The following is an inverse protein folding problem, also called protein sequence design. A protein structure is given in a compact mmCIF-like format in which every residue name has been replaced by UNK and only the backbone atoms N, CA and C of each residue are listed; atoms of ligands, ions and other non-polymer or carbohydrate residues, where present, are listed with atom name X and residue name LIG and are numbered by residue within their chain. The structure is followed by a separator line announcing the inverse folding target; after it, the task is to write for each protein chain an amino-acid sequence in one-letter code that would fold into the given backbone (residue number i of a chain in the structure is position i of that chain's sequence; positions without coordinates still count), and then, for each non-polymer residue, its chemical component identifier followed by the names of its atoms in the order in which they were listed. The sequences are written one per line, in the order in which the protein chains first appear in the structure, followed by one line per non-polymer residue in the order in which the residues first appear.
data_IF_109336646917
#
_entry.id   IF_109336646917
#
_cell.length_a   1.000
_cell.length_b   1.000
_cell.length_c   1.000
_cell.angle_alpha   90.00
_cell.angle_beta   90.00
_cell.angle_gamma   90.00
#
_symmetry.space_group_name_H-M   'P 1'
#
loop_
_entity.id
_entity.type
_entity.pdbx_description
1 polymer ?
#
# COMPACT_ATOMS: atom_id res chain seq x y z
N UNK A 1 15.18 -52.99 -28.14
CA UNK A 1 14.77 -51.81 -28.01
C UNK A 1 13.63 -51.12 -26.92
N UNK A 2 14.00 -50.18 -25.98
CA UNK A 2 13.13 -49.37 -25.36
C UNK A 2 13.71 -48.35 -24.38
N UNK A 3 14.15 -47.14 -25.15
CA UNK A 3 14.53 -46.38 -24.26
C UNK A 3 13.08 -45.43 -24.40
N UNK A 4 12.88 -44.38 -23.71
CA UNK A 4 12.88 -43.26 -22.96
C UNK A 4 11.00 -43.42 -22.32
N UNK A 5 11.21 -43.04 -20.78
CA UNK A 5 10.16 -41.79 -20.50
C UNK A 5 10.55 -41.37 -19.39
N UNK A 6 12.00 -40.53 -18.93
CA UNK A 6 12.44 -39.86 -17.65
C UNK A 6 12.54 -38.48 -18.15
N UNK A 7 12.20 -37.64 -19.06
CA UNK A 7 12.75 -36.61 -19.25
C UNK A 7 11.74 -34.93 -19.09
N UNK A 8 10.99 -35.03 -18.12
CA UNK A 8 10.15 -33.99 -17.59
C UNK A 8 10.58 -32.85 -16.49
N UNK A 9 11.14 -33.56 -15.63
CA UNK A 9 11.29 -32.42 -13.98
C UNK A 9 12.12 -31.34 -14.84
N UNK A 10 13.51 -32.35 -15.27
CA UNK A 10 14.78 -31.24 -15.47
C UNK A 10 14.43 -30.25 -16.38
N UNK A 11 13.56 -30.36 -17.19
CA UNK A 11 13.71 -29.25 -18.25
C UNK A 11 12.81 -28.12 -17.65
N UNK A 12 12.35 -28.17 -17.31
CA UNK A 12 11.33 -26.97 -16.61
C UNK A 12 12.38 -26.01 -15.65
N UNK A 13 12.69 -26.94 -14.68
CA UNK A 13 13.89 -25.84 -13.95
C UNK A 13 14.60 -25.42 -14.30
N UNK A 14 15.06 -25.85 -15.33
CA UNK A 14 16.18 -24.93 -16.14
C UNK A 14 15.83 -23.63 -16.86
N UNK A 15 14.61 -23.99 -17.41
CA UNK A 15 13.55 -23.04 -18.26
C UNK A 15 13.65 -21.20 -17.57
N UNK A 16 13.36 -22.05 -16.05
CA UNK A 16 12.91 -21.16 -15.11
C UNK A 16 14.15 -20.29 -14.56
N UNK A 17 15.14 -21.13 -14.75
CA UNK A 17 16.69 -20.68 -13.72
C UNK A 17 17.27 -19.67 -15.01
N UNK A 18 17.07 -19.57 -16.03
CA UNK A 18 17.64 -18.81 -17.58
C UNK A 18 16.58 -17.97 -17.40
N UNK A 19 14.96 -18.22 -17.17
CA UNK A 19 14.36 -16.81 -16.80
C UNK A 19 14.39 -15.95 -16.50
N UNK A 20 14.43 -16.26 -14.92
CA UNK A 20 15.27 -15.63 -13.29
C UNK A 20 16.66 -14.62 -13.93
N UNK A 21 17.49 -15.59 -14.61
CA UNK A 21 18.89 -14.68 -14.37
C UNK A 21 19.11 -13.88 -15.79
N UNK A 22 17.56 -13.85 -17.01
CA UNK A 22 17.45 -12.79 -17.54
C UNK A 22 16.97 -11.60 -17.25
N UNK A 23 15.74 -12.02 -16.58
CA UNK A 23 14.64 -10.95 -15.91
C UNK A 23 15.96 -9.84 -14.42
N UNK A 24 16.85 -10.93 -13.79
CA UNK A 24 17.50 -10.39 -13.29
C UNK A 24 18.67 -9.49 -13.89
N UNK A 25 19.33 -9.63 -14.84
CA UNK A 25 20.18 -8.85 -16.05
C UNK A 25 19.34 -7.98 -16.34
N UNK A 26 18.23 -7.93 -17.01
CA UNK A 26 17.65 -6.98 -17.40
C UNK A 26 16.93 -5.71 -16.24
N UNK A 27 16.56 -6.42 -15.25
CA UNK A 27 16.49 -5.38 -14.04
C UNK A 27 17.54 -4.32 -13.41
N UNK A 28 18.77 -5.09 -13.29
CA UNK A 28 20.10 -4.37 -13.05
C UNK A 28 20.42 -2.90 -14.17
N UNK A 29 20.39 -3.48 -15.39
CA UNK A 29 20.32 -2.74 -16.03
C UNK A 29 19.34 -1.06 -16.21
N UNK A 30 17.88 -1.39 -16.03
CA UNK A 30 16.86 -0.52 -15.76
C UNK A 30 17.26 0.33 -14.40
N UNK A 31 17.73 -0.41 -13.55
CA UNK A 31 18.53 0.57 -12.17
C UNK A 31 19.49 1.34 -12.49
N UNK A 32 20.21 0.76 -13.19
CA UNK A 32 21.20 1.78 -13.71
C UNK A 32 20.69 2.88 -14.79
N UNK A 33 19.85 2.39 -15.54
CA UNK A 33 19.29 3.39 -16.52
C UNK A 33 18.58 4.48 -15.67
N UNK A 34 17.67 4.08 -14.38
CA UNK A 34 17.22 5.13 -13.95
C UNK A 34 15.49 5.68 -14.78
N UNK A 35 15.24 5.42 -15.70
CA UNK A 35 14.63 5.59 -16.25
C UNK A 35 12.87 5.06 -15.74
N UNK A 36 12.01 5.83 -15.04
CA UNK A 36 10.87 5.74 -14.13
C UNK A 36 9.86 4.96 -15.38
N UNK A 37 9.44 5.04 -16.66
CA UNK A 37 8.63 4.23 -17.32
C UNK A 37 8.92 3.14 -18.01
N UNK A 38 10.23 2.65 -18.15
CA UNK A 38 10.74 1.37 -18.50
C UNK A 38 10.99 0.52 -17.19
N UNK A 39 10.77 1.01 -15.66
CA UNK A 39 11.39 0.54 -14.37
C UNK A 39 9.61 -0.07 -13.89
N UNK A 40 8.88 0.84 -14.52
CA UNK A 40 7.39 0.36 -14.38
C UNK A 40 6.98 -0.45 -15.09
N UNK A 41 7.46 -0.54 -16.22
CA UNK A 41 6.70 -1.66 -17.41
C UNK A 41 6.99 -2.78 -16.62
N UNK A 42 8.45 -2.84 -16.28
CA UNK A 42 9.28 -4.05 -15.95
C UNK A 42 8.10 -4.56 -14.27
N UNK A 43 7.92 -3.66 -13.80
CA UNK A 43 7.67 -3.86 -12.74
C UNK A 43 5.42 -4.40 -12.46
N UNK A 44 5.10 -4.16 -13.61
CA UNK A 44 3.69 -4.86 -13.87
C UNK A 44 3.66 -6.37 -13.91
N UNK A 45 4.96 -7.04 -14.30
CA UNK A 45 4.50 -8.63 -14.04
C UNK A 45 5.53 -9.65 -12.71
N UNK A 46 5.74 -8.30 -11.96
CA UNK A 46 6.55 -8.82 -10.71
C UNK A 46 7.79 -8.27 -10.26
N UNK A 47 8.19 -8.07 -9.52
CA UNK A 47 9.91 -7.44 -9.22
C UNK A 47 10.61 -8.88 -8.27
N UNK A 48 11.53 -8.96 -8.25
CA UNK A 48 12.52 -10.10 -7.83
C UNK A 48 12.78 -9.51 -6.83
N UNK A 49 12.79 -10.10 -5.20
CA UNK A 49 13.32 -9.45 -3.72
C UNK A 49 14.89 -8.41 -4.19
N UNK A 50 15.92 -8.96 -4.59
CA UNK A 50 16.94 -8.41 -4.52
C UNK A 50 16.73 -6.91 -5.35
N UNK A 51 15.77 -6.91 -6.24
CA UNK A 51 16.07 -5.66 -7.41
C UNK A 51 14.64 -4.69 -6.85
N UNK A 52 14.09 -5.22 -5.56
CA UNK A 52 12.62 -4.25 -5.39
C UNK A 52 13.01 -2.69 -4.86
N UNK A 53 13.64 -2.82 -3.71
CA UNK A 53 13.87 -2.24 -3.02
C UNK A 53 14.08 -0.47 -4.03
N UNK A 54 15.29 -0.74 -4.74
CA UNK A 54 15.92 0.11 -5.75
C UNK A 54 14.84 0.49 -6.74
N UNK A 55 14.01 -0.69 -7.83
CA UNK A 55 13.19 -0.28 -8.63
C UNK A 55 11.99 0.67 -7.78
N UNK A 56 11.88 0.44 -6.53
CA UNK A 56 10.47 1.14 -6.26
C UNK A 56 10.52 2.40 -5.90
N UNK A 57 12.16 2.90 -5.41
CA UNK A 57 12.50 4.31 -5.10
C UNK A 57 12.87 4.75 -6.19
N UNK A 58 13.21 4.78 -7.68
CA UNK A 58 12.82 4.75 -8.92
C UNK A 58 11.75 5.17 -9.37
N UNK A 59 10.59 3.93 -9.47
CA UNK A 59 9.39 4.17 -9.35
C UNK A 59 8.83 5.15 -8.94
N UNK A 60 9.16 5.65 -7.65
CA UNK A 60 8.48 7.16 -7.00
C UNK A 60 9.40 7.97 -7.32
N UNK A 61 10.42 7.77 -7.90
CA UNK A 61 11.08 9.23 -8.45
C UNK A 61 12.37 9.77 -7.55
N UNK A 62 12.35 8.62 -6.81
CA UNK A 62 13.35 8.94 -5.59
C UNK A 62 14.76 8.22 -6.28
N UNK A 63 16.20 8.03 -5.89
CA UNK A 63 17.53 7.62 -6.34
C UNK A 63 17.57 5.87 -6.38
N UNK A 64 17.85 5.62 -6.67
CA UNK A 64 17.89 4.20 -6.66
C UNK A 64 18.57 3.63 -5.00
N UNK A 65 19.56 4.64 -4.60
CA UNK A 65 20.14 4.50 -3.59
C UNK A 65 19.95 5.46 -2.39
N UNK A 66 19.82 5.43 -1.06
CA UNK A 66 19.52 6.50 0.04
C UNK A 66 20.96 7.59 -0.27
N UNK A 67 20.15 8.72 -0.39
CA UNK A 67 21.14 10.03 -0.49
C UNK A 67 21.78 10.62 0.49
N UNK A 68 22.66 11.14 0.98
CA UNK A 68 22.79 11.58 2.32
C UNK A 68 21.80 12.80 2.64
N UNK A 69 21.44 13.70 1.47
CA UNK A 69 20.27 14.47 2.09
C UNK A 69 18.86 14.14 2.26
N UNK A 70 18.79 12.33 2.57
CA UNK A 70 17.77 12.12 3.11
C UNK A 70 18.26 11.75 4.06
N UNK A 71 18.80 11.46 4.47
CA UNK A 71 19.37 10.69 5.66
C UNK A 71 19.46 11.79 6.84
N UNK A 72 20.24 13.10 6.59
CA UNK A 72 20.34 14.41 6.97
C UNK A 72 18.32 14.80 7.26
N UNK A 73 17.71 15.21 6.27
CA UNK A 73 16.63 15.12 6.51
C UNK A 73 15.95 14.30 7.52
N UNK A 74 15.91 13.21 7.56
CA UNK A 74 15.04 12.23 8.43
C UNK A 74 15.83 12.29 9.93
N UNK A 75 17.12 12.17 10.04
CA UNK A 75 17.79 12.88 10.90
C UNK A 75 17.23 14.36 11.37
N UNK A 76 17.09 14.80 10.99
CA UNK A 76 16.43 16.78 11.56
C UNK A 76 14.87 16.22 12.43
N UNK A 77 14.15 15.68 11.45
CA UNK A 77 13.06 15.36 11.81
C UNK A 77 12.74 14.54 12.45
N UNK A 78 13.58 13.23 13.09
CA UNK A 78 13.91 12.76 14.60
C UNK A 78 14.33 13.68 15.58
N UNK A 79 15.40 14.40 15.76
CA UNK A 79 15.37 15.90 16.31
C UNK A 79 13.78 16.13 16.63
N UNK A 80 13.71 16.68 15.77
CA UNK A 80 12.42 17.64 16.09
C UNK A 80 11.41 16.62 17.04
N UNK A 81 11.38 15.34 16.62
CA UNK A 81 10.50 14.36 17.16
C UNK A 81 11.40 14.52 19.03
N UNK A 82 12.41 14.06 19.40
CA UNK A 82 12.71 14.57 20.68
C UNK A 82 12.71 15.76 21.48
N UNK A 83 12.27 16.76 20.45
CA UNK A 83 12.35 18.29 20.79
C UNK A 83 10.95 19.12 21.34
N UNK A 84 10.06 18.01 20.63
CA UNK A 84 8.54 18.40 20.86
C UNK A 84 7.49 17.57 20.47
N UNK A 85 6.84 17.38 21.83
CA UNK A 85 6.09 16.26 21.91
C UNK A 85 4.66 16.60 21.26
N UNK A 86 4.07 16.31 20.20
CA UNK A 86 3.16 16.65 19.90
C UNK A 86 1.55 15.86 20.24
N UNK A 87 0.21 16.14 20.86
CA UNK A 87 -0.73 15.79 21.15
C UNK A 87 -1.05 14.38 20.14
N UNK A 88 -0.53 14.53 18.94
CA UNK A 88 -1.04 13.08 18.03
C UNK A 88 0.14 12.12 18.29
N UNK A 89 1.01 12.34 19.18
CA UNK A 89 2.30 11.29 18.97
C UNK A 89 1.91 9.87 19.91
N UNK A 90 1.00 10.13 21.09
CA UNK A 90 0.60 8.77 21.38
C UNK A 90 -0.46 8.25 20.75
N UNK A 91 -1.30 8.65 20.03
CA UNK A 91 -2.31 8.14 18.88
C UNK A 91 -1.21 7.37 18.09
N UNK A 92 -0.09 7.55 17.65
CA UNK A 92 0.15 6.85 16.32
C UNK A 92 0.92 5.61 17.35
N UNK A 93 1.92 6.14 18.04
CA UNK A 93 2.21 4.96 19.28
C UNK A 93 1.57 3.95 20.10
N UNK A 94 0.07 4.40 19.70
CA UNK A 94 -0.73 3.27 20.02
C UNK A 94 -1.63 2.66 19.10
N UNK A 95 -0.82 3.32 17.63
CA UNK A 95 -1.79 2.64 16.48
C UNK A 95 -0.41 1.35 15.72
N UNK A 96 0.91 1.77 16.37
CA UNK A 96 2.14 1.49 16.02
C UNK A 96 2.02 -0.10 17.00
N UNK A 97 1.61 -0.37 18.52
CA UNK A 97 1.56 -1.12 19.34
C UNK A 97 0.47 -1.88 18.88
N UNK A 98 -0.95 -1.39 18.37
CA UNK A 98 -1.89 -1.98 18.20
C UNK A 98 -1.97 -2.96 16.77
N UNK A 99 -0.87 -2.57 16.18
CA UNK A 99 -0.16 -3.01 14.74
C UNK A 99 1.07 -4.28 14.53
N UNK A 100 2.02 -4.16 15.72
CA UNK A 100 2.93 -5.24 15.91
C UNK A 100 2.55 -6.36 16.96
N UNK A 101 0.74 -6.86 17.04
CA UNK A 101 0.26 -7.43 17.38
C UNK A 101 0.10 -8.24 16.06
N UNK A 102 0.44 -8.05 14.89
CA UNK A 102 0.44 -8.87 13.14
C UNK A 102 1.91 -9.55 13.86
N UNK A 103 1.92 -10.86 13.75
CA UNK A 103 2.87 -11.54 13.86
C UNK A 103 3.98 -11.15 12.88
N UNK A 104 3.68 -10.85 11.69
CA UNK A 104 5.01 -10.59 10.92
C UNK A 104 5.55 -9.23 10.75
N UNK A 105 5.02 -8.36 12.04
CA UNK A 105 5.36 -6.91 11.99
C UNK A 105 5.72 -6.47 13.32
N UNK A 106 5.79 -7.85 14.32
CA UNK A 106 6.06 -7.07 15.73
C UNK A 106 8.16 -7.11 15.84
N UNK A 107 8.71 -7.89 15.15
CA UNK A 107 9.81 -6.67 15.39
C UNK A 107 10.28 -5.59 15.24
N UNK A 108 9.84 -4.98 14.25
CA UNK A 108 9.78 -3.75 13.38
C UNK A 108 9.13 -2.39 14.44
N UNK A 109 9.10 -2.43 15.66
CA UNK A 109 7.87 -1.78 16.13
C UNK A 109 8.80 -0.66 16.62
N UNK A 110 9.82 -0.70 16.85
CA UNK A 110 10.99 0.84 17.21
C UNK A 110 11.01 1.55 15.78
N UNK A 111 11.45 0.48 14.86
CA UNK A 111 11.43 1.36 13.70
C UNK A 111 10.44 1.81 12.99
N UNK A 112 9.56 0.98 12.97
CA UNK A 112 8.10 1.62 12.98
C UNK A 112 7.45 2.95 13.70
N UNK A 113 7.90 3.21 15.04
CA UNK A 113 7.41 4.01 16.02
C UNK A 113 8.68 5.47 15.50
N UNK A 114 9.61 5.26 15.40
CA UNK A 114 10.46 6.28 14.67
C UNK A 114 10.16 6.66 13.02
N UNK A 115 10.07 6.21 12.48
CA UNK A 115 9.40 6.32 11.43
C UNK A 115 7.79 6.77 10.90
N UNK A 116 7.15 6.52 11.27
CA UNK A 116 5.96 7.71 11.88
C UNK A 116 5.63 8.61 12.42
N UNK A 117 6.71 8.64 13.72
CA UNK A 117 6.73 10.05 13.93
C UNK A 117 7.03 10.85 13.31
N UNK A 118 8.34 10.59 13.07
CA UNK A 118 9.06 11.37 12.04
C UNK A 118 7.96 12.17 10.73
N UNK A 119 7.37 11.39 10.25
CA UNK A 119 6.88 11.48 8.61
C UNK A 119 5.63 12.27 9.58
N UNK A 120 4.98 12.24 10.71
CA UNK A 120 4.34 13.20 10.94
C UNK A 120 4.65 14.65 11.26
N UNK A 121 5.99 14.42 11.63
CA UNK A 121 6.68 15.95 11.64
C UNK A 121 7.00 16.52 9.98
N UNK A 122 7.05 15.71 8.81
CA UNK A 122 7.43 16.17 7.30
C UNK A 122 6.40 16.71 6.73
N UNK A 123 6.45 18.35 6.80
CA UNK A 123 5.28 19.03 6.01
C UNK A 123 5.84 18.86 4.77
N UNK A 124 6.43 18.60 4.23
CA UNK A 124 6.61 17.96 2.65
C UNK A 124 5.19 17.19 2.36
N UNK A 125 4.87 16.30 3.01
CA UNK A 125 3.97 15.37 2.53
C UNK A 125 2.77 15.85 2.71
N UNK A 126 2.59 17.14 3.34
CA UNK A 126 1.14 18.21 2.52
C UNK A 126 1.30 18.50 1.74
N UNK A 127 2.46 19.12 1.27
CA UNK A 127 2.64 20.14 0.12
C UNK A 127 2.35 19.25 -1.56
N UNK A 128 2.78 18.29 -1.06
CA UNK A 128 3.35 16.84 -1.99
C UNK A 128 1.84 16.05 -2.55
N UNK A 129 1.20 15.61 -0.92
CA UNK A 129 -0.08 14.88 -1.54
C UNK A 129 -0.91 15.11 -2.01
N UNK A 130 -1.16 14.14 -3.16
CA UNK A 130 -2.25 14.53 -4.17
C UNK A 130 -3.69 14.98 -3.60
N UNK A 131 -3.84 14.37 -2.38
CA UNK A 131 -5.30 15.12 -1.69
C UNK A 131 -5.42 15.31 -0.24
N UNK A 132 -5.73 16.19 0.45
CA UNK A 132 -5.44 16.35 1.88
C UNK A 132 -6.72 15.59 2.53
N UNK A 133 -5.88 14.71 3.33
CA UNK A 133 -6.91 14.02 4.08
C UNK A 133 -7.89 14.13 5.15
N UNK A 134 -7.06 15.56 5.94
CA UNK A 134 -7.74 15.72 7.06
C UNK A 134 -7.85 17.34 6.82
N UNK A 135 -8.60 18.12 7.76
CA UNK A 135 -8.46 19.04 8.28
C UNK A 135 -7.78 19.57 9.04
N UNK A 136 -6.56 20.69 8.88
CA UNK A 136 -5.63 21.20 9.77
C UNK A 136 -6.29 21.29 11.24
N UNK A 137 -5.60 20.50 12.19
CA UNK A 137 -5.64 21.59 13.62
C UNK A 137 -4.54 22.52 13.70
N UNK A 138 -5.28 23.72 13.37
CA UNK A 138 -4.40 24.96 13.64
C UNK A 138 -4.09 25.11 15.23
N UNK A 139 -3.22 25.62 15.53
CA UNK A 139 -2.83 26.38 16.63
C UNK A 139 -3.71 28.08 17.20
N UNK A 140 -4.11 27.44 18.49
CA UNK A 140 -5.35 29.12 18.56
C UNK A 140 -4.29 30.14 18.83
N UNK A 141 -3.11 29.62 19.33
CA UNK A 141 -2.44 31.04 19.34
C UNK A 141 -1.92 31.53 18.07
N UNK A 142 -1.84 31.28 17.04
CA UNK A 142 -2.02 31.54 15.48
C UNK A 142 -3.18 32.46 14.87
N UNK A 143 -3.89 32.28 15.38
CA UNK A 143 -5.46 32.81 14.99
C UNK A 143 -5.40 34.16 16.05
N UNK A 144 -5.05 34.37 16.96
CA UNK A 144 -5.07 35.27 17.52
C UNK A 144 -4.71 36.86 16.98
N UNK A 145 -3.03 36.27 16.13
CA UNK A 145 -2.28 36.77 15.28
C UNK A 145 -2.96 37.60 14.03
N UNK A 146 -4.20 37.36 13.37
CA UNK A 146 -4.98 37.27 12.59
C UNK A 146 -5.55 38.66 12.65
N UNK A 147 -6.22 39.30 13.82
CA UNK A 147 -6.72 40.38 14.44
C UNK A 147 -6.11 41.85 14.39
N UNK A 148 -5.01 42.00 13.43
CA UNK A 148 -4.41 43.22 13.76
C UNK A 148 -4.09 43.35 12.07
N UNK A 149 -4.64 44.20 11.75
CA UNK A 149 -4.53 44.81 10.03
C UNK A 149 -3.17 44.35 9.27
N UNK A 150 -3.55 44.28 7.92
CA UNK A 150 -2.35 43.27 6.91
C UNK A 150 -1.33 44.91 6.57
N UNK A 151 -0.69 45.25 7.66
CA UNK A 151 0.90 45.89 7.17
C UNK A 151 1.65 44.96 6.83
N UNK A 152 1.90 45.36 5.74
CA UNK A 152 2.97 44.95 4.47
C UNK A 152 4.21 45.06 5.22
N UNK A 153 4.61 43.95 6.19
CA UNK A 153 6.25 43.74 6.54
C UNK A 153 7.25 43.39 5.89
N UNK A 154 7.84 44.31 5.57
CA UNK A 154 9.27 44.29 4.79
C UNK A 154 9.96 42.84 4.70
N UNK A 155 9.55 42.05 5.47
CA UNK A 155 10.42 41.17 5.97
C UNK A 155 10.34 39.56 5.90
N UNK A 156 9.71 39.58 4.75
CA UNK A 156 9.70 38.10 4.15
C UNK A 156 9.17 36.56 4.64
N UNK A 157 8.80 37.29 6.32
CA UNK A 157 8.14 35.74 7.19
C UNK A 157 6.68 35.86 7.35
N UNK A 158 5.43 35.23 6.58
CA UNK A 158 4.92 35.27 6.46
C UNK A 158 3.96 34.31 7.65
N UNK A 159 3.17 34.80 8.94
CA UNK A 159 2.77 34.02 9.32
C UNK A 159 1.94 32.97 9.03
N UNK A 160 2.67 31.41 8.63
CA UNK A 160 2.24 30.61 8.17
C UNK A 160 1.94 29.79 9.61
N UNK A 161 0.40 29.59 9.65
CA UNK A 161 -0.14 28.85 10.66
C UNK A 161 0.37 27.66 10.84
N UNK A 162 0.99 27.27 12.31
CA UNK A 162 1.37 26.33 12.46
C UNK A 162 0.02 25.51 12.40
N UNK A 163 0.58 24.25 11.54
CA UNK A 163 -0.56 23.15 11.45
C UNK A 163 0.02 21.93 12.01
N UNK A 164 -0.52 21.44 13.20
CA UNK A 164 -0.35 19.81 13.47
C UNK A 164 -1.26 18.59 13.28
N UNK A 165 -0.85 17.68 12.82
CA UNK A 165 0.79 18.01 13.07
C UNK A 165 0.95 18.06 11.42
N UNK A 166 2.21 18.96 11.21
CA UNK A 166 3.63 19.50 10.37
C UNK A 166 2.91 18.63 8.69
N UNK A 167 2.66 17.28 8.53
CA UNK A 167 2.45 16.76 7.45
C UNK A 167 0.66 16.66 7.31
N UNK A 168 0.06 17.31 7.89
CA UNK A 168 -1.39 17.26 7.58
C UNK A 168 -2.21 16.13 7.94
N UNK A 169 -1.62 14.87 8.47
CA UNK A 169 -2.21 13.56 8.48
C UNK A 169 -2.41 13.54 10.01
N UNK A 170 -3.37 13.38 10.25
CA UNK A 170 -3.78 13.08 12.19
C UNK A 170 -3.99 11.51 11.74
N UNK A 171 -3.27 11.33 12.72
CA UNK A 171 -3.24 9.86 13.38
C UNK A 171 -4.77 9.03 13.19
N UNK A 172 -4.89 7.65 12.48
CA UNK A 172 -6.38 6.59 12.95
C UNK A 172 -5.83 5.26 12.62
N UNK A 173 -6.50 5.11 13.17
CA UNK A 173 -6.47 3.30 13.03
C UNK A 173 -5.40 2.54 11.47
N UNK A 174 -4.78 2.06 11.76
CA UNK A 174 -4.01 0.74 10.41
C UNK A 174 -3.31 2.13 9.69
N UNK A 175 -2.64 3.51 10.05
CA UNK A 175 -1.77 4.20 9.10
C UNK A 175 -0.64 3.55 9.37
N UNK A 176 -0.24 2.71 10.38
CA UNK A 176 0.75 1.49 10.16
C UNK A 176 0.92 0.89 9.16
N UNK A 177 0.05 0.25 8.64
CA UNK A 177 -0.47 -0.70 7.64
C UNK A 177 0.41 0.26 6.07
N UNK A 178 0.57 1.01 6.72
CA UNK A 178 1.37 1.80 5.03
C UNK A 178 2.46 1.35 5.07
N UNK A 179 2.93 1.74 6.06
CA UNK A 179 4.77 1.40 6.72
C UNK A 179 5.45 0.27 6.79
N UNK A 180 4.51 -0.49 7.24
CA UNK A 180 4.56 -2.23 8.31
C UNK A 180 5.42 -3.13 7.06
N UNK A 181 4.59 -3.60 5.53
CA UNK A 181 5.48 -4.36 4.55
C UNK A 181 6.80 -3.31 4.17
N UNK A 182 7.01 -1.96 4.27
CA UNK A 182 8.44 -1.68 3.57
C UNK A 182 9.46 -2.06 4.41
N UNK A 183 9.52 -2.44 5.80
CA UNK A 183 10.45 -3.08 7.05
C UNK A 183 10.78 -4.29 6.18
N UNK A 184 10.25 -5.29 5.59
CA UNK A 184 10.51 -6.28 4.70
C UNK A 184 11.70 -5.79 3.80
N UNK A 185 11.72 -4.55 3.28
CA UNK A 185 12.27 -4.44 1.82
C UNK A 185 13.33 -3.74 2.23
N UNK A 186 13.54 -3.07 3.62
CA UNK A 186 14.40 -1.65 3.64
C UNK A 186 14.84 -2.17 5.37
N UNK A 187 15.99 -1.92 5.66
CA UNK A 187 17.06 -2.27 7.40
C UNK A 187 16.85 -0.86 7.48
N UNK A 188 17.86 0.16 6.87
CA UNK A 188 17.58 1.73 7.51
C UNK A 188 16.49 2.46 7.41
N UNK A 189 15.92 3.01 8.56
CA UNK A 189 14.72 3.85 8.70
C UNK A 189 14.69 4.69 7.91
N UNK A 190 15.37 5.09 7.54
CA UNK A 190 15.52 6.58 6.41
C UNK A 190 15.03 6.10 5.12
N UNK A 191 15.42 5.13 4.48
CA UNK A 191 15.03 4.39 3.43
C UNK A 191 13.54 4.70 3.61
N UNK A 192 13.10 3.61 4.59
CA UNK A 192 11.70 3.15 4.78
C UNK A 192 10.79 4.66 4.98
N UNK A 193 11.59 5.72 5.76
CA UNK A 193 10.37 6.92 5.60
C UNK A 193 10.77 7.05 4.40
N UNK A 194 11.30 7.63 3.56
CA UNK A 194 12.03 8.39 2.48
C UNK A 194 10.55 7.73 1.38
N UNK A 195 10.74 6.31 1.01
CA UNK A 195 9.34 5.02 0.33
C UNK A 195 8.44 5.41 0.99
N UNK A 196 8.16 5.39 1.99
CA UNK A 196 6.94 5.50 2.97
C UNK A 196 6.06 6.91 2.47
N UNK A 197 6.65 8.16 2.40
CA UNK A 197 6.39 9.36 2.52
C UNK A 197 5.76 9.11 1.07
N UNK A 198 6.78 9.14 0.41
CA UNK A 198 6.49 9.16 -1.22
C UNK A 198 5.21 7.87 -1.72
N UNK A 199 4.91 7.26 -1.20
CA UNK A 199 3.98 6.02 -1.47
C UNK A 199 2.97 6.74 -0.74
N UNK A 200 2.33 7.37 0.13
CA UNK A 200 1.58 8.51 1.22
C UNK A 200 0.99 9.53 0.07
N UNK A 201 2.10 10.10 -0.25
CA UNK A 201 1.62 11.10 -1.08
C UNK A 201 1.20 10.97 -2.64
N UNK A 202 1.48 10.04 -2.94
CA UNK A 202 1.44 9.53 -4.44
C UNK A 202 -0.18 8.79 -4.05
N UNK A 203 -0.16 7.72 -3.55
CA UNK A 203 -1.20 6.37 -3.27
C UNK A 203 -2.04 6.65 -2.52
N UNK A 204 -1.79 6.65 -0.95
CA UNK A 204 -2.16 6.16 0.11
C UNK A 204 -3.21 7.52 0.91
N UNK A 205 -2.73 8.84 0.26
CA UNK A 205 -3.81 9.84 0.67
C UNK A 205 -4.89 9.59 -0.22
N UNK A 206 -4.76 9.12 -0.85
CA UNK A 206 -6.35 8.80 -1.74
C UNK A 206 -7.47 7.72 -1.05
N UNK A 207 -6.56 7.28 -0.72
CA UNK A 207 -7.62 5.76 -0.14
C UNK A 207 -8.27 6.07 1.86
N UNK A 208 -7.46 7.14 2.25
CA UNK A 208 -8.11 8.18 3.08
C UNK A 208 -8.83 8.78 3.04
N UNK A 209 -9.38 9.83 1.55
CA UNK A 209 -10.50 10.37 1.52
C UNK A 209 -11.60 9.68 1.10
N UNK A 210 -12.82 10.57 1.35
CA UNK A 210 -14.17 10.19 0.71
C UNK A 210 -14.15 11.34 -0.80
N UNK A 211 -14.01 11.19 -1.99
CA UNK A 211 -13.81 11.91 -3.06
C UNK A 211 -14.57 11.25 -4.17
N UNK A 212 -14.87 11.54 -5.05
CA UNK A 212 -15.18 11.04 -6.36
C UNK A 212 -14.29 10.75 -7.69
N UNK A 213 -12.97 11.41 -7.13
CA UNK A 213 -12.16 11.34 -8.14
C UNK A 213 -11.41 10.16 -8.40
N UNK A 214 -11.08 9.57 -9.29
CA UNK A 214 -10.47 8.46 -9.91
C UNK A 214 -9.53 7.92 -8.92
N UNK A 215 -9.62 6.01 -8.79
CA UNK A 215 -8.57 6.25 -7.82
C UNK A 215 -8.63 6.35 -6.51
N UNK A 216 -9.59 7.59 -6.02
CA UNK A 216 -9.98 7.31 -4.47
C UNK A 216 -10.63 6.21 -3.89
N UNK A 217 -10.92 6.28 -2.42
CA UNK A 217 -11.68 5.18 -1.56
C UNK A 217 -12.61 4.83 -2.71
N UNK A 218 -13.89 5.87 -2.45
CA UNK A 218 -14.97 5.61 -2.67
C UNK A 218 -15.18 5.16 -4.63
N UNK A 219 -14.39 5.62 -5.40
CA UNK A 219 -14.62 4.95 -6.60
C UNK A 219 -14.03 3.72 -6.51
N UNK A 220 -13.07 3.29 -5.90
CA UNK A 220 -12.78 2.05 -5.86
C UNK A 220 -13.64 0.77 -5.50
N UNK A 221 -14.23 1.25 -4.07
CA UNK A 221 -15.58 0.34 -3.08
C UNK A 221 -16.56 0.38 -4.53
N UNK A 222 -16.74 1.21 -5.66
CA UNK A 222 -17.70 1.20 -6.12
C UNK A 222 -17.27 0.26 -7.47
N UNK A 223 -15.95 0.25 -7.76
CA UNK A 223 -15.41 -0.70 -8.60
C UNK A 223 -15.68 -2.19 -8.48
N UNK A 224 -15.46 -2.25 -7.28
CA UNK A 224 -15.80 -3.70 -6.68
C UNK A 224 -16.51 -4.53 -6.54
N UNK A 225 -17.91 -3.05 -6.00
CA UNK A 225 -19.37 -3.79 -6.01
C UNK A 225 -19.93 -4.54 -7.66
N UNK A 226 -19.20 -3.38 -8.58
CA UNK A 226 -19.50 -3.45 -9.44
C UNK A 226 -18.78 -5.13 -10.72
N UNK A 227 -17.67 -5.02 -10.05
CA UNK A 227 -17.23 -6.09 -10.70
C UNK A 227 -17.73 -7.52 -9.91
N UNK A 228 -18.04 -7.62 -8.57
CA UNK A 228 -18.40 -8.72 -8.00
C UNK A 228 -19.77 -8.89 -8.62
N UNK A 229 -20.65 -7.88 -9.20
CA UNK A 229 -22.23 -8.36 -9.02
C UNK A 229 -22.32 -8.79 -11.00
N UNK A 230 -21.30 -8.15 -11.47
CA UNK A 230 -21.09 -8.19 -13.01
C UNK A 230 -20.21 -10.43 -12.99
N UNK A 231 -19.34 -10.31 -12.12
CA UNK A 231 -18.51 -11.82 -12.30
C UNK A 231 -19.50 -12.94 -11.72
N UNK A 232 -19.85 -12.55 -10.73
CA UNK A 232 -20.88 -13.46 -9.49
C UNK A 232 -21.90 -12.93 -9.11
N UNK A 233 -23.21 -12.63 -9.77
CA UNK A 233 -24.62 -12.16 -9.31
C UNK A 233 -25.24 -13.19 -7.41
N UNK A 234 -24.78 -14.13 -8.25
CA UNK A 234 -25.62 -15.64 -7.28
C UNK A 234 -24.68 -15.18 -6.10
N UNK A 235 -23.66 -15.19 -6.04
CA UNK A 235 -22.28 -14.92 -4.77
C UNK A 235 -22.78 -13.69 -3.89
N UNK A 236 -23.15 -12.79 -4.74
CA UNK A 236 -23.48 -11.01 -4.18
C UNK A 236 -24.75 -11.35 -3.80
N UNK A 237 -26.06 -12.00 -4.36
CA UNK A 237 -27.42 -12.46 -3.99
C UNK A 237 -26.98 -13.37 -2.99
N UNK A 238 -26.58 -14.38 -2.46
CA UNK A 238 -25.92 -15.80 -0.91
C UNK A 238 -25.61 -14.24 -0.40
N UNK A 239 -24.96 -13.60 -0.07
CA UNK A 239 -23.83 -12.93 0.78
C UNK A 239 -25.13 -11.96 1.24
N UNK A 240 -26.06 -11.19 0.46
CA UNK A 240 -26.80 -9.66 1.29
C UNK A 240 -28.22 -10.50 1.58
N UNK A 241 -28.41 -11.78 0.99
CA UNK A 241 -29.82 -12.47 1.95
C UNK A 241 -29.41 -12.98 3.63
N UNK A 242 -27.84 -13.48 3.17
CA UNK A 242 -27.35 -13.58 4.97
C UNK A 242 -27.09 -12.53 5.59
N UNK A 243 -27.11 -11.32 5.23
CA UNK A 243 -27.39 -9.89 6.25
C UNK A 243 -25.57 -10.04 5.81
N UNK A 244 -25.04 -9.77 5.02
CA UNK A 244 -23.61 -9.85 4.53
C UNK A 244 -23.17 -8.82 3.70
N UNK A 245 -23.09 -7.46 3.66
CA UNK A 245 -22.71 -6.32 2.67
C UNK A 245 -21.10 -6.91 2.37
N UNK A 246 -21.04 -7.05 1.22
CA UNK A 246 -19.68 -7.51 0.35
C UNK A 246 -18.62 -6.77 0.72
N UNK A 247 -19.04 -5.53 0.42
CA UNK A 247 -18.15 -4.15 0.70
C UNK A 247 -17.94 -4.10 2.18
N UNK A 248 -18.76 -4.39 3.18
CA UNK A 248 -18.05 -4.43 4.80
C UNK A 248 -17.08 -5.10 4.87
N UNK A 249 -16.92 -6.44 4.05
CA UNK A 249 -15.52 -7.22 4.42
C UNK A 249 -14.35 -6.65 3.58
N UNK A 250 -15.06 -5.88 2.46
CA UNK A 250 -13.81 -6.11 1.04
C UNK A 250 -12.62 -4.73 1.94
N UNK A 251 -13.57 -3.28 2.31
CA UNK A 251 -13.31 -2.30 2.54
C UNK A 251 -11.92 -2.45 3.30
N UNK A 252 -11.84 -2.62 4.32
CA UNK A 252 -10.29 -2.77 5.21
C UNK A 252 -9.31 -3.44 4.23
N UNK A 253 -9.49 -4.05 3.05
CA UNK A 253 -8.51 -4.69 2.33
C UNK A 253 -8.08 -3.68 1.31
N UNK A 254 -9.36 -3.13 0.53
CA UNK A 254 -9.34 -1.92 -0.12
C UNK A 254 -8.49 -0.67 0.49
N UNK A 255 -8.63 -0.29 1.51
CA UNK A 255 -8.27 0.81 2.17
C UNK A 255 -6.67 0.52 3.04
N UNK A 256 -6.70 -0.36 3.72
CA UNK A 256 -5.21 -0.60 3.87
C UNK A 256 -4.33 -1.33 2.77
N UNK A 257 -4.43 -1.76 1.32
CA UNK A 257 -4.04 -1.77 0.58
C UNK A 257 -3.64 -3.77 0.57
N UNK A 258 -4.54 -4.32 1.46
CA UNK A 258 -4.37 -6.06 1.57
C UNK A 258 -3.26 -5.99 3.11
N UNK A 259 -2.66 -5.11 3.40
CA UNK A 259 -2.07 -5.51 4.93
C UNK A 259 -3.11 -6.14 5.52
N UNK A 260 -2.69 -7.03 6.50
CA UNK A 260 -3.30 -7.65 7.34
C UNK A 260 -4.29 -8.88 7.07
N UNK A 261 -5.06 -8.74 5.59
CA UNK A 261 -5.14 -10.04 5.42
C UNK A 261 -4.02 -11.34 4.65
N UNK A 262 -3.08 -10.62 3.46
CA UNK A 262 -2.44 -11.06 3.12
C UNK A 262 -0.68 -11.52 3.60
N UNK A 263 0.14 -12.93 3.18
CA UNK A 263 1.40 -12.61 3.67
C UNK A 263 1.96 -11.35 3.05
N UNK A 264 3.18 -11.21 3.78
CA UNK A 264 3.31 -9.90 3.33
C UNK A 264 4.26 -10.18 2.32
N UNK A 265 4.85 -10.93 1.63
CA UNK A 265 5.30 -11.32 0.36
C UNK A 265 4.64 -11.35 -0.93
N UNK A 266 2.78 -11.31 -0.29
CA UNK A 266 1.84 -11.30 -1.61
C UNK A 266 1.43 -9.95 -1.20
N UNK A 267 1.97 -9.07 -0.13
CA UNK A 267 1.80 -7.64 0.00
C UNK A 267 2.55 -6.54 -1.12
N UNK A 268 4.00 -7.22 -1.03
CA UNK A 268 4.59 -6.93 -2.07
C UNK A 268 4.51 -7.25 -3.48
N UNK A 269 4.06 -8.02 -3.52
CA UNK A 269 3.86 -8.96 -5.13
C UNK A 269 2.81 -7.62 -5.68
N UNK A 270 1.64 -7.68 -4.56
CA UNK A 270 0.65 -6.25 -5.11
C UNK A 270 1.13 -4.54 -5.59
N UNK A 271 1.76 -4.66 -4.78
CA UNK A 271 2.24 -3.31 -4.55
C UNK A 271 3.18 -3.19 -5.62
N UNK A 272 3.95 -4.18 -5.90
CA UNK A 272 4.93 -3.91 -7.43
C UNK A 272 3.91 -3.96 -8.44
N UNK A 273 2.68 -4.49 -8.67
CA UNK A 273 1.94 -3.89 -9.57
C UNK A 273 1.38 -2.48 -10.16
N UNK A 274 0.65 -2.37 -8.35
CA UNK A 274 0.52 -0.74 -8.16
C UNK A 274 1.56 0.14 -8.63
N UNK A 275 2.88 -0.22 -8.70
CA UNK A 275 3.55 0.90 -8.71
C UNK A 275 3.80 1.04 -10.02
N UNK A 276 3.90 -0.70 -10.98
CA UNK A 276 4.30 -0.50 -12.48
C UNK A 276 3.18 0.04 -13.13
N UNK A 277 2.06 -0.42 -13.11
CA UNK A 277 0.62 0.00 -13.32
C UNK A 277 0.47 1.73 -13.04
N UNK A 278 0.74 2.22 -11.98
CA UNK A 278 0.48 3.37 -11.17
C UNK A 278 -0.73 3.41 -10.82
N UNK A 279 -1.25 2.67 -10.78
CA UNK A 279 -2.90 2.38 -10.57
C UNK A 279 -3.69 1.67 -8.79
N UNK A 280 -4.66 2.12 -8.28
CA UNK A 280 -5.16 1.46 -7.35
C UNK A 280 -5.99 0.70 -7.43
N UNK A 281 -7.05 0.84 -9.23
CA UNK A 281 -7.65 -0.03 -9.46
C UNK A 281 -7.26 -1.87 -8.90
N UNK A 282 -6.34 -1.80 -8.95
CA UNK A 282 -5.78 -3.32 -9.08
C UNK A 282 -6.09 -3.94 -7.17
N UNK A 283 -6.86 -2.87 -6.24
CA UNK A 283 -7.30 -3.21 -5.09
C UNK A 283 -8.51 -3.88 -5.04
N UNK A 284 -9.65 -3.54 -5.93
CA UNK A 284 -11.02 -3.98 -5.94
C UNK A 284 -10.93 -5.13 -6.81
N UNK A 285 -9.82 -5.03 -7.73
CA UNK A 285 -9.66 -6.26 -8.63
C UNK A 285 -9.49 -7.45 -7.81
N UNK A 286 -8.38 -7.35 -7.16
CA UNK A 286 -8.62 -8.45 -6.08
C UNK A 286 -9.30 -8.80 -5.25
N UNK A 287 -9.87 -7.79 -4.74
CA UNK A 287 -10.87 -8.31 -3.35
C UNK A 287 -11.92 -9.19 -4.35
N UNK A 288 -12.70 -8.59 -5.29
CA UNK A 288 -13.38 -9.29 -6.33
C UNK A 288 -13.13 -10.92 -6.52
N UNK A 289 -11.74 -11.23 -6.74
CA UNK A 289 -10.76 -12.28 -7.40
C UNK A 289 -11.25 -12.87 -5.97
N UNK A 290 -10.81 -12.63 -5.32
CA UNK A 290 -10.67 -13.59 -3.63
C UNK A 290 -12.34 -14.05 -3.18
N UNK A 291 -12.95 -12.92 -3.83
CA UNK A 291 -14.98 -13.28 -3.36
C UNK A 291 -15.26 -14.74 -4.34
N UNK A 292 -14.90 -14.61 -5.98
CA UNK A 292 -15.21 -15.75 -6.89
C UNK A 292 -14.02 -16.42 -6.18
N UNK A 293 -13.07 -16.80 -6.00
CA UNK A 293 -12.33 -17.60 -5.84
C UNK A 293 -12.79 -18.58 -4.53
N UNK A 294 -13.50 -17.91 -3.36
CA UNK A 294 -13.92 -18.24 -2.04
C UNK A 294 -15.73 -18.66 -2.55
N UNK A 295 -15.95 -18.53 -3.63
CA UNK A 295 -17.11 -18.23 -3.95
C UNK A 295 -18.19 -20.37 -3.87
N UNK A 296 -16.98 -21.07 -4.83
CA UNK A 296 -17.83 -22.60 -4.52
C UNK A 296 -17.44 -23.15 -2.75
N UNK A 297 -17.01 -22.19 -1.69
CA UNK A 297 -17.11 -22.49 -0.38
C UNK A 297 -18.36 -21.98 0.21
N UNK A 298 -18.41 -20.99 -0.23
CA UNK A 298 -19.30 -19.86 0.67
C UNK A 298 -20.87 -19.77 0.11
N UNK A 299 -20.76 -20.88 -0.91
CA UNK A 299 -22.26 -20.54 -1.77
C UNK A 299 -22.83 -22.30 -0.59
N UNK A 300 -22.16 -22.91 0.18
CA UNK A 300 -22.86 -24.21 0.86
C UNK A 300 -22.51 -23.52 2.34
N UNK A 301 -22.63 -22.50 2.81
CA UNK A 301 -22.37 -22.20 4.27
C UNK A 301 -23.46 -21.32 4.39
N UNK A 302 -24.78 -21.43 5.02
CA UNK A 302 -26.19 -20.75 5.67
C UNK A 302 -25.94 -19.60 6.41
N UNK A 303 -24.98 -20.18 7.28
CA UNK A 303 -24.64 -18.97 8.47
C UNK A 303 -23.68 -17.33 8.11
N UNK A 304 -24.20 -16.72 8.81
CA UNK A 304 -23.19 -15.58 8.46
C UNK A 304 -22.09 -15.74 9.02
N UNK A 305 -21.57 -16.37 10.19
CA UNK A 305 -20.61 -16.24 11.31
C UNK A 305 -19.76 -17.21 10.31
N UNK A 306 -20.26 -18.43 9.70
CA UNK A 306 -19.33 -19.24 8.66
C UNK A 306 -18.38 -18.45 7.41
N UNK A 307 -19.64 -17.84 6.91
CA UNK A 307 -19.26 -16.84 5.84
C UNK A 307 -18.17 -16.14 6.00
N UNK A 308 -18.04 -15.60 6.99
CA UNK A 308 -17.33 -14.52 7.63
C UNK A 308 -16.10 -14.83 7.90
N UNK A 309 -15.96 -15.97 8.82
CA UNK A 309 -14.80 -16.72 8.94
C UNK A 309 -13.90 -17.21 7.53
N UNK A 310 -14.22 -17.16 6.72
CA UNK A 310 -13.60 -18.26 5.48
C UNK A 310 -13.37 -16.54 4.43
N UNK A 311 -13.78 -15.74 5.13
CA UNK A 311 -13.21 -14.30 4.34
C UNK A 311 -11.63 -14.23 5.47
N UNK A 312 -11.91 -14.45 6.50
CA UNK A 312 -11.03 -13.79 7.48
C UNK A 312 -9.77 -14.64 6.92
N UNK A 313 -9.62 -15.39 6.67
CA UNK A 313 -8.56 -16.72 6.33
C UNK A 313 -7.37 -15.76 5.04
N UNK A 314 -6.48 -15.91 5.02
CA UNK A 314 -5.29 -15.46 3.86
C UNK A 314 -3.90 -16.36 3.71
N UNK A 315 -3.87 -17.48 4.50
CA UNK A 315 -2.46 -18.21 4.14
C UNK A 315 -2.43 -18.81 2.33
N UNK A 316 -3.69 -18.57 1.53
CA UNK A 316 -3.40 -19.82 0.69
C UNK A 316 -3.54 -18.33 -0.49
N UNK A 317 -3.84 -17.56 -0.14
CA UNK A 317 -4.21 -16.54 -1.79
C UNK A 317 -2.89 -15.80 -2.21
N UNK A 318 -2.73 -16.27 -3.26
CA UNK A 318 -1.47 -15.94 -4.08
C UNK A 318 -2.24 -14.71 -4.97
N UNK A 319 -1.66 -13.57 -5.28
CA UNK A 319 -2.06 -12.16 -5.91
C UNK A 319 -1.88 -12.58 -7.35
N UNK A 320 -0.51 -13.00 -8.16
CA UNK A 320 -0.49 -13.22 -9.47
C UNK A 320 -1.36 -14.05 -10.19
N UNK A 321 -2.02 -15.17 -9.42
CA UNK A 321 -2.73 -16.27 -10.50
C UNK A 321 -4.35 -15.73 -9.94
N UNK A 322 -4.76 -15.21 -8.82
CA UNK A 322 -6.13 -14.07 -8.57
C UNK A 322 -6.27 -13.63 -9.42
N UNK A 323 -5.22 -12.31 -9.77
CA UNK A 323 -5.53 -11.39 -10.95
C UNK A 323 -5.69 -12.04 -12.25
N UNK A 324 -5.06 -12.70 -12.41
CA UNK A 324 -4.97 -13.57 -13.85
C UNK A 324 -6.42 -14.41 -13.56
N UNK A 325 -6.49 -15.15 -13.21
CA UNK A 325 -8.13 -15.50 -13.10
C UNK A 325 -9.42 -14.62 -12.94
N UNK A 326 -9.19 -13.92 -12.88
CA UNK A 326 -10.16 -12.85 -12.98
C UNK A 326 -10.11 -12.20 -14.35
N UNK A 327 -9.43 -11.43 -14.58
CA UNK A 327 -8.75 -10.73 -16.03
C UNK A 327 -8.77 -11.41 -16.79
N UNK A 328 -8.24 -12.98 -17.24
CA UNK A 328 -8.57 -13.95 -18.17
C UNK A 328 -8.78 -15.00 -17.99
N UNK A 329 -10.52 -15.33 -17.68
CA UNK A 329 -11.29 -15.76 -17.73
C UNK A 329 -10.87 -17.22 -18.78
N UNK A 330 -10.90 -18.51 -18.48
CA UNK A 330 -10.43 -19.33 -18.99
C UNK A 330 -11.68 -19.72 -20.30
N UNK A 331 -11.82 -19.90 -21.50
CA UNK A 331 -12.26 -19.75 -22.40
C UNK A 331 -13.14 -20.57 -22.26
N UNK A 332 -14.84 -20.91 -22.44
CA UNK A 332 -15.89 -21.87 -22.06
C UNK A 332 -16.02 -22.73 -23.44
N UNK A 333 -15.17 -24.21 -23.46
CA UNK A 333 -14.91 -24.87 -24.22
C UNK A 333 -15.36 -26.03 -23.30
N UNK A 334 -16.75 -26.56 -22.84
CA UNK A 334 -17.51 -27.04 -22.49
C UNK A 334 -18.82 -26.64 -21.27
N UNK A 335 -19.82 -26.40 -21.91
CA UNK A 335 -21.10 -26.73 -21.13
C UNK A 335 -21.55 -28.11 -22.28
#
# INVERSE_FOLDING_TARGET
ENVTRGGGSGNQHWKERVFVGQAQKRGHSLIQDGYIPAVRQFARTGVCVALRPRMWRIMLGLKSDVTAGESDHYAKLTSEVQRVEYATDGLLEMDVSQSSDLENYFPFEDLLKSVVLAFSRDAWVRGMSMFQTHHPLIDPADLDSTSTSPERDKGGRSNCLKMVPPSGVLPFKGLMSYAAPLTLLFEEEDAVFSVFRAMYARYWCRLNVLRTAEGTLLPLCHLFEELLQCHDPRLFFHLTRSGIQPLAIALPWIQFAFVGLLDPGQVLVLWDRILGFDDLALLPVLACAIFIFRSPTVMGIADKAGIEEVFLEGTELRVAPLLQHLVFPSPCWGA
#
